data_IF_403443705868
#
_entry.id   IF_403443705868
#
_cell.length_a   1.000
_cell.length_b   1.000
_cell.length_c   1.000
_cell.angle_alpha   90.00
_cell.angle_beta   90.00
_cell.angle_gamma   90.00
#
_symmetry.space_group_name_H-M   'P 1'
#
loop_
_entity.id
_entity.type
_entity.pdbx_description
1 polymer ?
#
# COMPACT_ATOMS: atom_id res chain seq x y z
N UNK A 1 -14.92 1.53 1.34
CA UNK A 1 -14.41 0.17 1.19
C UNK A 1 -13.22 0.94 2.37
N UNK A 2 -13.09 -0.56 3.00
CA UNK A 2 -11.78 -0.58 4.13
C UNK A 2 -10.11 -0.08 3.68
N UNK A 3 -9.86 -0.68 2.58
CA UNK A 3 -9.36 0.09 2.19
C UNK A 3 -8.80 1.60 2.31
N UNK A 4 -9.46 2.32 1.89
CA UNK A 4 -9.48 3.78 2.12
C UNK A 4 -9.76 4.45 3.14
N UNK A 5 -9.67 3.40 4.26
CA UNK A 5 -9.75 4.44 5.78
C UNK A 5 -8.66 3.51 6.41
N UNK A 6 -7.70 2.44 5.81
CA UNK A 6 -6.37 2.20 6.44
C UNK A 6 -5.33 2.84 6.57
N UNK A 7 -4.65 3.26 7.64
CA UNK A 7 -3.84 4.24 7.59
C UNK A 7 -2.58 3.14 8.37
N UNK A 8 -1.19 3.70 8.58
CA UNK A 8 0.11 3.07 8.96
C UNK A 8 -0.22 3.41 10.24
N UNK A 9 -0.46 4.89 10.92
CA UNK A 9 0.12 5.53 12.24
C UNK A 9 1.17 5.19 12.70
N UNK A 10 1.54 4.87 14.07
CA UNK A 10 2.20 4.51 14.82
C UNK A 10 2.97 2.77 14.31
N UNK A 11 2.27 1.99 13.33
CA UNK A 11 2.12 0.49 13.26
C UNK A 11 3.82 0.65 12.51
N UNK A 12 4.43 -0.63 12.24
CA UNK A 12 5.46 -0.76 11.83
C UNK A 12 5.03 -1.14 9.91
N UNK A 13 5.80 -0.57 9.38
CA UNK A 13 5.25 -0.51 7.84
C UNK A 13 5.31 -1.61 7.45
N UNK A 14 6.22 -2.93 7.88
CA UNK A 14 5.70 -4.46 7.48
C UNK A 14 4.64 -4.73 8.02
N UNK A 15 4.04 -4.61 9.54
CA UNK A 15 2.39 -4.73 9.36
C UNK A 15 1.62 -4.14 9.12
N UNK A 16 1.92 -3.00 8.48
CA UNK A 16 0.64 -2.14 7.54
C UNK A 16 0.44 -2.75 6.29
N UNK A 17 1.60 -3.35 5.63
CA UNK A 17 1.96 -3.78 3.97
C UNK A 17 1.34 -5.46 4.47
N UNK A 18 1.53 -6.03 5.93
CA UNK A 18 0.85 -7.00 5.45
C UNK A 18 -0.70 -7.18 5.66
N UNK A 19 -0.96 -6.22 6.34
CA UNK A 19 -2.58 -6.25 6.27
C UNK A 19 -3.54 -5.39 4.57
N UNK A 20 -2.68 -4.34 4.42
CA UNK A 20 -3.14 -4.67 2.61
C UNK A 20 -3.47 -5.65 1.96
N UNK A 21 -1.76 -6.36 2.12
CA UNK A 21 -1.73 -8.11 1.45
C UNK A 21 -3.08 -9.02 1.95
N UNK A 22 -3.39 -8.96 3.39
CA UNK A 22 -4.46 -10.05 3.44
C UNK A 22 -5.59 -8.94 3.07
N UNK A 23 -6.21 -7.86 2.99
CA UNK A 23 -7.61 -7.18 2.62
C UNK A 23 -7.19 -7.65 0.76
N UNK A 24 -6.23 -7.30 0.76
CA UNK A 24 -6.02 -7.95 -0.96
C UNK A 24 -6.74 -9.39 -1.79
N UNK A 25 -6.07 -10.49 -0.93
CA UNK A 25 -6.49 -11.26 -0.54
C UNK A 25 -7.73 -11.68 -0.38
N UNK A 26 -8.36 -11.37 0.88
CA UNK A 26 -10.13 -11.63 0.69
C UNK A 26 -10.39 -10.89 -0.68
N UNK A 27 -10.23 -10.08 -0.83
CA UNK A 27 -11.07 -8.98 -2.37
C UNK A 27 -10.57 -9.95 -3.25
N UNK A 28 -9.68 -10.70 -3.66
CA UNK A 28 -9.37 -11.78 -4.25
C UNK A 28 -10.08 -12.88 -4.44
N UNK A 29 -10.49 -13.24 -3.21
CA UNK A 29 -11.26 -14.58 -2.33
C UNK A 29 -12.66 -14.30 -3.01
N UNK A 30 -13.27 -13.05 -3.03
CA UNK A 30 -14.60 -12.68 -3.49
C UNK A 30 -15.31 -12.48 -5.07
N UNK A 31 -13.71 -12.38 -5.91
CA UNK A 31 -13.72 -11.96 -6.95
C UNK A 31 -13.64 -10.85 -7.46
N UNK A 32 -13.12 -10.08 -6.95
CA UNK A 32 -13.41 -8.55 -6.94
C UNK A 32 -11.71 -8.22 -6.88
N UNK A 33 -10.74 -8.92 -7.74
CA UNK A 33 -9.32 -7.96 -7.18
C UNK A 33 -8.86 -6.63 -7.27
N UNK A 34 -8.51 -6.16 -6.59
CA UNK A 34 -7.61 -4.55 -7.02
C UNK A 34 -6.82 -4.41 -7.84
N UNK A 35 -6.97 -4.12 -9.10
CA UNK A 35 -5.34 -3.63 -9.69
C UNK A 35 -4.63 -3.01 -8.98
N UNK A 36 -3.23 -3.63 -9.06
CA UNK A 36 -1.61 -3.01 -8.32
C UNK A 36 -1.98 -1.83 -8.18
N UNK A 37 -2.37 -1.17 -9.03
CA UNK A 37 -2.16 0.21 -8.99
C UNK A 37 -2.76 1.01 -8.14
N UNK A 38 -3.87 0.42 -7.95
CA UNK A 38 -4.72 1.35 -7.06
C UNK A 38 -4.35 0.55 -5.78
N UNK A 39 -3.76 -0.53 -5.65
CA UNK A 39 -3.03 -1.04 -4.17
C UNK A 39 -2.31 -0.28 -3.56
N UNK A 40 -0.82 0.10 -4.79
CA UNK A 40 -0.02 1.34 -4.75
C UNK A 40 -0.80 2.88 -4.30
N UNK A 41 -1.34 3.13 -4.85
CA UNK A 41 -1.81 4.20 -4.38
C UNK A 41 -3.11 4.36 -2.85
N UNK A 42 -3.49 3.21 -2.69
CA UNK A 42 -4.04 3.02 -1.04
C UNK A 42 -2.89 2.99 -0.15
N UNK A 43 -2.06 2.00 -0.58
CA UNK A 43 -0.47 2.10 0.51
C UNK A 43 0.19 3.82 0.40
N UNK A 44 0.13 4.49 -0.43
CA UNK A 44 1.01 5.46 -0.47
C UNK A 44 0.14 6.62 0.25
N UNK A 45 -1.60 6.73 0.09
CA UNK A 45 -1.88 7.43 0.80
C UNK A 45 -2.18 7.22 2.34
N UNK A 46 -2.16 5.89 2.52
CA UNK A 46 -1.96 5.65 3.99
C UNK A 46 -0.45 6.11 4.81
N UNK A 47 0.71 6.18 4.32
CA UNK A 47 1.57 6.16 4.64
C UNK A 47 1.77 7.48 5.26
N UNK A 48 2.30 7.94 6.74
CA UNK A 48 2.53 9.23 7.02
C UNK A 48 3.54 10.04 6.75
N UNK A 49 3.36 11.01 6.71
CA UNK A 49 4.39 12.29 6.06
C UNK A 49 5.91 12.41 5.95
N UNK A 50 6.50 11.55 7.06
CA UNK A 50 7.52 10.74 6.73
C UNK A 50 8.52 10.08 5.64
N UNK A 51 7.02 9.41 5.04
CA UNK A 51 7.35 8.87 3.66
C UNK A 51 7.19 9.27 2.36
N UNK A 52 6.74 10.70 2.60
CA UNK A 52 6.35 12.06 1.30
C UNK A 52 7.37 11.73 -0.03
N UNK A 53 8.59 11.30 1.17
CA UNK A 53 9.97 11.74 -0.16
C UNK A 53 9.69 9.66 -0.81
N UNK A 54 9.42 9.10 -0.40
CA UNK A 54 9.33 7.93 -1.47
C UNK A 54 7.64 7.82 -2.07
N UNK A 55 6.49 8.54 -1.00
CA UNK A 55 5.46 8.72 -2.03
C UNK A 55 5.71 9.46 -3.59
N UNK A 56 6.73 10.42 -3.73
CA UNK A 56 6.69 11.04 -4.74
C UNK A 56 7.56 10.62 -5.82
N UNK A 57 8.61 9.69 -4.98
CA UNK A 57 9.76 8.83 -5.91
C UNK A 57 8.96 7.81 -6.32
N UNK A 58 7.68 7.22 -6.18
CA UNK A 58 6.79 6.27 -6.83
C UNK A 58 5.90 7.11 -7.88
N UNK A 59 5.18 8.12 -7.27
CA UNK A 59 4.48 8.52 -7.82
C UNK A 59 4.82 9.33 -9.14
N UNK A 60 6.24 9.88 -9.48
CA UNK A 60 6.91 10.05 -10.33
C UNK A 60 7.44 9.55 -11.64
N UNK A 61 6.64 7.84 -11.02
CA UNK A 61 7.26 6.64 -12.07
C UNK A 61 8.81 6.31 -12.19
N UNK A 62 9.39 6.90 -11.20
CA UNK A 62 10.97 6.93 -11.28
C UNK A 62 11.29 5.59 -10.89
N UNK A 63 10.79 4.60 -10.10
CA UNK A 63 11.27 3.69 -9.80
C UNK A 63 9.51 2.69 -9.73
N UNK A 64 9.74 1.48 -10.46
CA UNK A 64 8.68 0.27 -10.48
C UNK A 64 8.84 -0.32 -9.33
N UNK A 65 8.61 0.62 -7.97
CA UNK A 65 8.68 0.01 -6.62
C UNK A 65 7.32 -1.41 -6.29
N UNK A 66 8.05 -2.63 -6.06
CA UNK A 66 6.67 -3.49 -5.62
C UNK A 66 6.34 -4.00 -4.26
N UNK A 67 5.33 -4.31 -3.86
CA UNK A 67 5.35 -4.90 -2.36
C UNK A 67 6.20 -5.18 -1.50
N UNK A 68 6.84 -5.89 -1.87
CA UNK A 68 7.97 -6.32 -1.16
C UNK A 68 9.55 -5.45 -1.09
N UNK A 69 9.57 -4.82 -1.74
CA UNK A 69 10.64 -3.39 -1.79
C UNK A 69 9.98 -2.47 -0.49
N UNK A 70 8.58 -2.18 -0.66
CA UNK A 70 8.25 -1.70 0.85
C UNK A 70 8.03 -2.33 2.21
N UNK A 71 8.57 -3.47 2.22
CA UNK A 71 8.79 -3.88 3.32
C UNK A 71 10.22 -4.67 3.97
N UNK A 72 11.35 -4.25 3.16
CA UNK A 72 12.56 -4.19 3.36
C UNK A 72 13.26 -3.17 4.57
#
# INVERSE_FOLDING_TARGET
>A
SELRTLSKGDRKIKEFIQRVRVINESLISIGDPVPHRNLIEVVLDALPEEYDSVVAAVASNAIPVTLDELES
#
